data_IF_435770927721
#
_entry.id   IF_435770927721
#
_cell.length_a   1.000
_cell.length_b   1.000
_cell.length_c   1.000
_cell.angle_alpha   90.00
_cell.angle_beta   90.00
_cell.angle_gamma   90.00
#
_symmetry.space_group_name_H-M   'P 1'
#
loop_
_entity.id
_entity.type
_entity.pdbx_description
1 polymer ?
#
# COMPACT_ATOMS: atom_id res chain seq x y z
N UNK A 1 -17.35 4.60 -2.55
CA UNK A 1 -16.98 3.18 -2.31
C UNK A 1 -15.64 2.52 -1.56
N UNK A 2 -15.46 1.69 -0.99
CA UNK A 2 -14.18 1.34 0.33
C UNK A 2 -13.27 0.46 -0.43
N UNK A 3 -11.70 0.73 -1.23
CA UNK A 3 -11.11 -0.55 -1.50
C UNK A 3 -9.95 -0.63 -0.83
N UNK A 4 -9.84 -1.79 -0.68
CA UNK A 4 -8.72 -2.35 0.11
C UNK A 4 -7.95 -2.78 -0.78
N UNK A 5 -6.41 -2.31 -0.82
CA UNK A 5 -5.07 -3.07 -2.04
C UNK A 5 -4.53 -3.98 -0.88
N UNK A 6 -4.44 -5.16 -1.17
CA UNK A 6 -3.39 -5.95 -0.39
C UNK A 6 -2.04 -6.23 -1.54
N UNK A 7 -0.78 -5.65 -0.66
CA UNK A 7 0.14 -5.53 -1.94
C UNK A 7 1.09 -6.73 -0.56
N UNK A 8 2.39 -7.37 -1.25
CA UNK A 8 3.44 -7.84 -0.44
C UNK A 8 4.38 -7.11 0.02
N UNK A 9 4.74 -5.70 -0.54
CA UNK A 9 5.50 -4.53 -0.04
C UNK A 9 5.32 -3.00 -0.89
N UNK A 10 5.84 -1.94 -0.23
CA UNK A 10 5.29 -0.58 -0.52
C UNK A 10 6.86 -0.63 -1.38
N UNK A 11 7.31 -0.85 -1.94
CA UNK A 11 8.81 -0.75 -2.26
C UNK A 11 9.15 0.27 -3.41
N UNK A 12 10.04 0.21 -4.37
CA UNK A 12 10.11 0.77 -5.20
C UNK A 12 9.81 0.23 -6.81
N UNK A 13 8.92 -0.76 -6.55
CA UNK A 13 8.69 -1.60 -7.81
C UNK A 13 7.48 -1.13 -8.83
N UNK A 14 7.23 -1.73 -9.88
CA UNK A 14 6.44 -1.13 -10.43
C UNK A 14 4.62 -1.12 -10.13
N UNK A 15 4.53 -2.45 -9.54
CA UNK A 15 3.32 -2.32 -8.86
C UNK A 15 2.68 -1.31 -8.05
N UNK A 16 3.83 -0.99 -6.90
CA UNK A 16 3.63 0.18 -5.87
C UNK A 16 3.47 1.50 -6.72
N UNK A 17 4.28 1.80 -7.57
CA UNK A 17 4.11 3.02 -8.54
C UNK A 17 2.43 2.96 -8.71
N UNK A 18 1.99 1.74 -9.27
CA UNK A 18 0.63 1.73 -10.42
C UNK A 18 -0.61 2.17 -9.00
N UNK A 19 -0.44 1.51 -8.29
CA UNK A 19 -0.98 1.57 -6.52
C UNK A 19 -1.17 3.36 -6.23
N UNK A 20 0.16 3.63 -6.24
CA UNK A 20 0.22 5.05 -5.75
C UNK A 20 -0.20 5.93 -7.01
N UNK A 21 -0.72 6.01 -7.85
CA UNK A 21 -1.00 6.52 -9.15
C UNK A 21 -2.93 6.50 -8.95
N UNK A 22 -3.00 5.14 -8.80
CA UNK A 22 -4.15 4.57 -8.76
C UNK A 22 -5.02 5.70 -7.65
N UNK A 23 -4.40 5.42 -6.27
CA UNK A 23 -4.92 5.82 -5.06
C UNK A 23 -4.87 7.66 -5.29
N UNK A 24 -3.89 8.13 -5.72
CA UNK A 24 -3.50 9.92 -6.08
C UNK A 24 -4.90 10.59 -6.98
N UNK A 25 -4.89 10.13 -8.02
CA UNK A 25 -6.01 10.34 -9.04
C UNK A 25 -7.69 9.47 -8.94
N UNK A 26 -8.20 8.85 -7.97
CA UNK A 26 -9.02 8.27 -7.33
C UNK A 26 -9.82 9.18 -6.66
N UNK A 27 -10.40 10.05 -6.65
CA UNK A 27 -11.07 10.97 -5.87
C UNK A 27 -12.70 10.49 -5.05
N UNK A 28 -13.16 9.57 -5.87
CA UNK A 28 -14.41 9.21 -5.72
C UNK A 28 -14.44 8.13 -4.96
N UNK A 29 -13.29 7.30 -4.24
CA UNK A 29 -13.45 5.66 -3.48
C UNK A 29 -12.52 6.28 -2.48
N UNK A 30 -12.49 5.37 -1.31
CA UNK A 30 -11.95 5.62 -0.61
C UNK A 30 -10.95 4.24 -0.60
N UNK A 31 -9.64 4.69 -0.35
CA UNK A 31 -8.60 3.79 -0.35
C UNK A 31 -7.52 3.18 0.78
N UNK A 32 -7.79 2.29 0.89
CA UNK A 32 -6.18 1.66 1.79
C UNK A 32 -5.95 0.88 1.51
N UNK A 33 -4.77 0.78 1.91
CA UNK A 33 -3.64 -0.14 1.24
C UNK A 33 -2.86 -1.08 2.18
N UNK A 34 -2.94 -2.30 2.16
CA UNK A 34 -2.67 -3.72 3.64
C UNK A 34 -1.38 -4.05 2.49
N UNK A 35 -0.23 -3.88 3.53
CA UNK A 35 1.15 -4.37 3.07
C UNK A 35 1.55 -5.30 3.73
N UNK A 36 1.53 -6.47 2.94
CA UNK A 36 2.39 -7.66 3.96
C UNK A 36 3.48 -7.47 4.78
N UNK A 37 4.54 -7.26 3.83
CA UNK A 37 5.42 -7.12 4.08
C UNK A 37 5.87 -5.36 4.95
N UNK A 38 7.15 -5.15 5.37
CA UNK A 38 7.27 -3.49 5.68
C UNK A 38 7.44 -2.19 5.14
N UNK A 39 7.36 -1.30 5.54
CA UNK A 39 7.35 -0.05 5.15
C UNK A 39 8.29 0.24 4.04
N UNK A 40 8.03 1.18 2.90
CA UNK A 40 8.77 1.04 1.50
C UNK A 40 8.98 2.53 1.58
N UNK A 41 9.17 2.81 -0.11
CA UNK A 41 9.47 4.10 -0.57
C UNK A 41 8.10 4.60 -0.13
N UNK A 42 7.00 4.09 -0.75
CA UNK A 42 5.42 4.66 -0.91
C UNK A 42 5.08 4.64 -0.07
N UNK A 43 5.47 4.04 1.24
CA UNK A 43 4.29 4.36 2.43
C UNK A 43 4.17 5.69 2.96
N UNK A 44 5.36 6.69 2.37
CA UNK A 44 5.56 8.35 2.63
C UNK A 44 4.88 8.46 2.09
N UNK A 45 4.56 8.24 0.49
CA UNK A 45 3.93 9.01 -0.40
C UNK A 45 2.52 8.67 -0.09
N UNK A 46 2.45 7.73 -0.34
CA UNK A 46 0.70 7.49 0.19
C UNK A 46 0.09 7.77 1.57
N UNK A 47 1.05 8.09 2.29
CA UNK A 47 0.30 9.27 3.67
C UNK A 47 0.04 10.23 3.23
N UNK A 48 0.81 11.30 2.49
CA UNK A 48 1.15 12.22 2.28
C UNK A 48 -0.27 12.74 1.23
N UNK A 49 -0.60 12.00 0.82
CA UNK A 49 -2.40 12.02 0.20
C UNK A 49 -3.33 11.35 0.89
N UNK A 50 -2.90 11.18 2.32
CA UNK A 50 -4.27 10.88 3.03
C UNK A 50 -4.72 9.15 2.60
N UNK A 51 -3.87 8.19 2.23
CA UNK A 51 -4.53 7.06 2.17
C UNK A 51 -3.95 6.30 3.35
N UNK A 52 -4.72 5.58 4.05
CA UNK A 52 -4.19 4.55 5.10
C UNK A 52 -3.74 3.81 4.42
N UNK A 53 -2.12 3.30 5.40
CA UNK A 53 -1.57 2.58 4.98
C UNK A 53 -1.10 1.27 6.11
N UNK A 54 -1.45 0.04 6.18
CA UNK A 54 -1.00 -0.95 7.06
C UNK A 54 -0.07 -1.74 6.66
N UNK A 55 0.98 -1.98 7.35
CA UNK A 55 2.08 -2.76 7.33
C UNK A 55 2.34 -3.74 8.87
N UNK A 56 1.86 -5.13 8.08
CA UNK A 56 2.17 -5.96 9.09
C UNK A 56 3.43 -6.52 9.33
N UNK A 57 4.41 -6.39 8.56
CA UNK A 57 5.55 -6.87 8.66
C UNK A 57 5.21 -8.06 8.56
N UNK A 58 4.92 -8.91 8.01
CA UNK A 58 4.76 -10.45 8.11
C UNK A 58 5.57 -10.87 7.27
N UNK A 59 6.30 -12.43 7.92
CA UNK A 59 7.41 -13.04 7.74
C UNK A 59 7.31 -14.59 6.98
N UNK A 60 7.47 -14.62 5.80
CA UNK A 60 6.49 -15.66 5.54
C UNK A 60 6.94 -17.00 6.12
N UNK A 61 8.55 -16.65 6.28
CA UNK A 61 9.48 -18.28 6.47
C UNK A 61 8.78 -18.68 8.00
N UNK A 62 7.73 -17.69 9.16
CA UNK A 62 7.63 -18.02 10.20
C UNK A 62 6.21 -18.73 10.32
N UNK A 63 5.45 -18.92 8.93
CA UNK A 63 4.75 -19.69 9.11
C UNK A 63 4.44 -21.39 9.28
N UNK A 64 5.74 -21.96 8.71
CA UNK A 64 6.15 -23.18 8.88
C UNK A 64 6.44 -23.85 10.29
#
# INVERSE_FOLDING_TARGET
MKIIHIITGIDDGGAEKTLYKICKYDSFNEHIVLSLKGTGKYYSFLNKIGIKVYCLNFKFYSII
#
